data_IF_866567500045
#
_entry.id   IF_866567500045
#
_cell.length_a   1.000
_cell.length_b   1.000
_cell.length_c   1.000
_cell.angle_alpha   90.00
_cell.angle_beta   90.00
_cell.angle_gamma   90.00
#
_symmetry.space_group_name_H-M   'P 1'
#
loop_
_entity.id
_entity.type
_entity.pdbx_description
1 polymer ?
#
# COMPACT_ATOMS: atom_id res chain seq x y z
N UNK A 1 -24.34 1.28 -2.31
CA UNK A 1 -25.11 1.00 -0.90
C UNK A 1 -24.35 1.70 0.48
N UNK A 2 -25.44 1.52 1.47
CA UNK A 2 -25.01 2.29 2.98
C UNK A 2 -23.76 1.06 3.51
N UNK A 3 -22.88 1.86 4.62
CA UNK A 3 -22.19 1.11 5.15
C UNK A 3 -22.63 0.30 6.35
N UNK A 4 -23.99 0.27 6.71
CA UNK A 4 -24.29 -0.99 7.47
C UNK A 4 -25.05 -1.80 6.50
N UNK A 5 -25.30 -1.64 5.37
CA UNK A 5 -25.76 -2.69 4.96
C UNK A 5 -24.48 -3.29 3.79
N UNK A 6 -23.81 -2.43 3.63
CA UNK A 6 -22.36 -3.62 3.28
C UNK A 6 -21.99 -3.99 4.24
N UNK A 7 -21.10 -3.75 5.55
CA UNK A 7 -21.21 -4.43 6.81
C UNK A 7 -22.14 -6.11 6.95
N UNK A 8 -23.45 -5.57 7.32
CA UNK A 8 -23.76 -7.00 6.99
C UNK A 8 -24.09 -8.16 5.87
N UNK A 9 -23.96 -7.57 4.29
CA UNK A 9 -23.32 -8.52 3.36
C UNK A 9 -22.42 -8.78 3.98
N UNK A 10 -20.82 -8.58 3.97
CA UNK A 10 -20.12 -8.66 4.17
C UNK A 10 -19.54 -9.58 4.96
N UNK A 11 -20.27 -9.54 6.19
CA UNK A 11 -20.45 -10.68 7.70
C UNK A 11 -21.38 -12.17 7.24
N UNK A 12 -22.14 -11.93 6.05
CA UNK A 12 -22.85 -12.99 5.60
C UNK A 12 -22.05 -13.99 4.84
N UNK A 13 -21.55 -13.22 3.66
CA UNK A 13 -20.30 -14.09 2.83
C UNK A 13 -19.50 -14.58 3.87
N UNK A 14 -18.55 -13.86 4.55
CA UNK A 14 -17.72 -14.52 5.19
C UNK A 14 -18.29 -15.70 5.74
N UNK A 15 -19.04 -15.47 7.21
CA UNK A 15 -19.76 -16.60 7.70
C UNK A 15 -20.48 -17.90 6.58
N UNK A 16 -20.34 -17.63 5.62
CA UNK A 16 -20.88 -18.77 4.90
C UNK A 16 -19.46 -19.49 4.09
N UNK A 17 -18.11 -19.12 4.36
CA UNK A 17 -17.08 -19.07 3.61
C UNK A 17 -16.73 -18.97 2.19
N UNK A 18 -17.74 -17.79 1.90
CA UNK A 18 -17.23 -17.17 0.89
C UNK A 18 -18.14 -18.09 -0.40
N UNK A 19 -18.90 -19.14 0.38
CA UNK A 19 -19.85 -20.10 -1.02
C UNK A 19 -20.87 -19.94 -1.77
N UNK A 20 -21.50 -18.51 -1.09
CA UNK A 20 -22.91 -18.18 -1.33
C UNK A 20 -22.86 -16.74 -2.24
N UNK A 21 -21.99 -16.93 -3.21
CA UNK A 21 -21.94 -15.41 -4.50
C UNK A 21 -22.58 -15.10 -5.40
N UNK A 22 -23.36 -16.74 -6.06
CA UNK A 22 -24.67 -16.34 -7.06
C UNK A 22 -25.53 -15.74 -7.15
N UNK A 23 -25.87 -14.84 -6.19
CA UNK A 23 -26.74 -14.08 -6.36
C UNK A 23 -26.20 -12.42 -6.35
N UNK A 24 -24.76 -12.42 -5.81
CA UNK A 24 -24.36 -10.84 -5.64
C UNK A 24 -23.52 -10.24 -6.81
N UNK A 25 -23.61 -9.42 -7.00
CA UNK A 25 -22.97 -8.19 -8.07
C UNK A 25 -21.34 -7.94 -7.56
N UNK A 26 -20.56 -9.03 -7.87
CA UNK A 26 -19.58 -9.16 -7.01
C UNK A 26 -18.79 -7.59 -7.71
N UNK A 27 -19.10 -6.92 -8.65
CA UNK A 27 -18.47 -5.84 -9.73
C UNK A 27 -18.84 -4.75 -8.69
N UNK A 28 -20.15 -4.76 -8.24
CA UNK A 28 -21.18 -3.68 -7.69
C UNK A 28 -20.42 -3.77 -5.81
N UNK A 29 -20.52 -5.05 -5.66
CA UNK A 29 -19.77 -4.78 -4.29
C UNK A 29 -18.53 -4.37 -4.16
N UNK A 30 -17.74 -4.62 -4.75
CA UNK A 30 -16.50 -4.30 -4.85
C UNK A 30 -16.32 -2.73 -5.02
N UNK A 31 -17.27 -2.15 -5.60
CA UNK A 31 -17.11 -0.61 -5.62
C UNK A 31 -17.53 0.00 -4.22
N UNK A 32 -18.75 -0.58 -3.68
CA UNK A 32 -18.98 -0.17 -2.65
C UNK A 32 -18.27 -0.52 -1.10
N UNK A 33 -17.31 -1.38 -1.62
CA UNK A 33 -16.15 -1.65 -0.73
C UNK A 33 -15.03 -0.90 -0.59
N UNK A 34 -14.50 -0.55 -1.64
CA UNK A 34 -13.50 0.41 -2.17
C UNK A 34 -13.79 1.94 -1.41
N UNK A 35 -15.56 2.38 -1.85
CA UNK A 35 -16.10 3.54 -1.19
C UNK A 35 -15.63 3.80 -0.03
N UNK A 36 -15.98 2.44 1.05
CA UNK A 36 -15.41 2.76 2.31
C UNK A 36 -14.78 2.01 2.85
N UNK A 37 -13.35 1.74 2.55
CA UNK A 37 -11.99 1.51 2.38
C UNK A 37 -11.05 1.81 3.33
N UNK A 38 -11.66 3.49 3.57
CA UNK A 38 -10.98 4.15 4.84
C UNK A 38 -11.80 4.83 5.59
N UNK A 39 -12.52 3.75 6.09
CA UNK A 39 -13.91 3.65 6.94
C UNK A 39 -13.23 4.06 8.62
N UNK A 40 -13.31 4.71 9.83
CA UNK A 40 -12.87 4.96 11.11
C UNK A 40 -12.86 3.42 11.66
N UNK A 41 -13.61 3.05 11.67
CA UNK A 41 -14.43 1.22 12.16
C UNK A 41 -13.72 0.29 11.72
N UNK A 42 -12.48 -0.30 12.45
CA UNK A 42 -11.44 -1.11 12.27
C UNK A 42 -12.07 -1.92 12.36
N UNK A 43 -13.10 -2.90 12.33
CA UNK A 43 -13.79 -4.44 11.92
C UNK A 43 -14.32 -4.33 10.64
N UNK A 44 -14.99 -2.96 10.15
CA UNK A 44 -15.38 -2.74 8.95
C UNK A 44 -14.28 -3.12 7.83
N UNK A 45 -13.50 -2.12 8.34
CA UNK A 45 -12.14 -1.56 7.42
C UNK A 45 -11.18 -3.17 6.94
N UNK A 46 -11.01 -3.79 8.36
CA UNK A 46 -9.92 -4.54 7.90
C UNK A 46 -10.10 -6.23 7.88
N UNK A 47 -11.50 -6.18 8.75
CA UNK A 47 -12.20 -7.93 9.07
C UNK A 47 -12.65 -8.22 7.86
N UNK A 48 -13.63 -7.00 7.59
CA UNK A 48 -14.39 -6.99 6.41
C UNK A 48 -14.24 -6.45 4.64
N UNK A 49 -13.83 -5.49 4.80
CA UNK A 49 -13.13 -4.95 3.46
C UNK A 49 -12.12 -5.72 3.09
N UNK A 50 -11.24 -5.53 3.88
CA UNK A 50 -9.61 -5.64 3.37
C UNK A 50 -9.74 -6.86 2.99
N UNK A 51 -10.07 -8.38 3.97
CA UNK A 51 -10.28 -9.57 3.76
C UNK A 51 -11.02 -9.87 2.84
N UNK A 52 -11.73 -9.40 2.53
CA UNK A 52 -12.93 -9.45 1.18
C UNK A 52 -12.34 -9.16 -0.22
N UNK A 53 -11.37 -8.41 0.13
CA UNK A 53 -11.05 -8.03 -1.31
C UNK A 53 -9.52 -8.99 -1.13
N UNK A 54 -8.77 -9.25 -0.72
CA UNK A 54 -7.99 -10.21 -0.59
C UNK A 54 -8.29 -11.43 -1.08
N UNK A 55 -9.20 -12.34 -0.31
CA UNK A 55 -10.54 -13.49 -0.68
C UNK A 55 -10.97 -13.53 -2.19
N UNK A 56 -11.44 -12.11 -2.91
CA UNK A 56 -11.45 -12.26 -4.19
C UNK A 56 -10.86 -12.04 -4.84
N UNK A 57 -9.52 -11.42 -5.10
CA UNK A 57 -8.70 -11.46 -5.58
C UNK A 57 -7.78 -12.42 -5.89
N UNK A 58 -7.02 -13.46 -4.64
CA UNK A 58 -6.23 -14.56 -4.68
C UNK A 58 -7.68 -15.65 -5.34
N UNK A 59 -8.69 -15.59 -5.12
CA UNK A 59 -9.61 -17.14 -5.54
C UNK A 59 -10.24 -16.38 -6.76
N UNK A 60 -9.23 -15.34 -7.51
CA UNK A 60 -10.07 -15.10 -9.22
C UNK A 60 -11.68 -14.88 -9.66
N UNK A 61 -12.07 -13.87 -8.18
CA UNK A 61 -13.59 -13.78 -8.31
C UNK A 61 -13.87 -12.39 -9.06
N UNK A 62 -12.38 -11.92 -9.51
CA UNK A 62 -12.37 -10.64 -10.27
C UNK A 62 -11.96 -10.76 -11.76
N UNK A 63 -12.85 -10.42 -12.59
CA UNK A 63 -12.11 -9.86 -13.84
C UNK A 63 -11.38 -9.33 -14.27
N UNK A 64 -10.10 -9.15 -14.95
CA UNK A 64 -9.29 -8.24 -15.63
C UNK A 64 -10.12 -6.47 -15.35
N UNK A 65 -11.20 -6.80 -16.06
CA UNK A 65 -11.42 -5.45 -16.78
C UNK A 65 -12.03 -4.70 -14.92
N UNK A 66 -12.23 -5.38 -14.17
CA UNK A 66 -13.08 -4.97 -12.58
C UNK A 66 -11.26 -4.65 -11.53
N UNK A 67 -10.99 -5.76 -12.08
CA UNK A 67 -8.93 -5.25 -11.20
C UNK A 67 -8.62 -3.70 -12.00
N UNK A 68 -8.33 -3.68 -13.22
CA UNK A 68 -8.08 -2.34 -13.90
C UNK A 68 -9.28 -1.47 -13.40
N UNK A 69 -10.46 -1.20 -13.41
CA UNK A 69 -11.03 -0.07 -12.40
C UNK A 69 -11.13 0.07 -11.28
N UNK A 70 -10.61 -1.33 -10.14
CA UNK A 70 -10.01 -0.40 -8.70
C UNK A 70 -8.74 -0.33 -9.25
N UNK A 71 -7.70 -0.54 -9.81
CA UNK A 71 -6.82 -0.26 -9.71
C UNK A 71 -6.66 1.52 -10.44
N UNK A 72 -7.33 1.81 -11.08
CA UNK A 72 -7.34 3.14 -11.89
C UNK A 72 -7.97 4.38 -10.80
N UNK A 73 -9.25 3.70 -10.01
CA UNK A 73 -9.58 4.27 -8.94
C UNK A 73 -8.46 4.54 -7.83
N UNK A 74 -7.98 3.71 -7.16
CA UNK A 74 -7.21 3.59 -6.55
C UNK A 74 -6.56 4.30 -6.71
N UNK A 75 -5.56 4.36 -7.94
CA UNK A 75 -4.38 5.55 -8.01
C UNK A 75 -5.00 7.26 -8.44
N UNK A 76 -6.22 7.26 -8.39
CA UNK A 76 -6.60 8.95 -8.35
C UNK A 76 -6.16 9.46 -7.06
N UNK A 77 -6.52 11.05 -7.30
CA UNK A 77 -5.93 12.10 -6.17
C UNK A 77 -7.18 11.94 -5.08
N UNK A 78 -8.49 11.47 -5.12
CA UNK A 78 -9.41 11.20 -3.87
C UNK A 78 -8.76 10.13 -3.25
N UNK A 79 -8.36 9.06 -3.55
CA UNK A 79 -7.80 7.72 -3.05
C UNK A 79 -6.48 7.62 -2.79
N UNK A 80 -5.61 7.86 -3.31
CA UNK A 80 -4.01 7.50 -3.04
C UNK A 80 -3.32 8.91 -2.42
N UNK A 81 -4.15 10.43 -2.39
CA UNK A 81 -3.30 11.45 -2.11
C UNK A 81 -4.57 11.88 -1.32
N UNK A 82 -5.80 11.24 -0.68
CA UNK A 82 -7.04 11.40 -0.13
C UNK A 82 -6.45 12.78 1.04
N UNK A 83 -6.21 13.50 0.95
CA UNK A 83 -6.65 14.97 2.90
C UNK A 83 -4.41 14.44 2.70
N UNK A 84 -3.99 14.27 1.55
CA UNK A 84 -2.26 14.50 1.97
C UNK A 84 -2.01 15.51 2.82
N UNK A 85 -2.49 16.07 2.28
CA UNK A 85 -1.77 17.43 2.69
C UNK A 85 -2.04 17.98 4.47
N UNK A 86 -3.38 17.18 4.77
CA UNK A 86 -4.05 17.49 6.06
C UNK A 86 -3.50 16.56 6.93
N UNK A 87 -2.19 17.21 7.81
CA UNK A 87 -2.11 15.94 9.02
C UNK A 87 -2.67 15.65 9.77
N UNK A 88 -2.73 13.93 10.74
CA UNK A 88 -3.34 13.78 11.63
C UNK A 88 -4.71 13.70 11.13
N UNK A 89 -5.56 13.29 10.53
CA UNK A 89 -6.63 13.29 10.10
C UNK A 89 -7.01 11.95 9.30
N UNK A 90 -8.41 11.46 9.31
CA UNK A 90 -8.70 10.29 9.12
C UNK A 90 -8.45 9.83 7.75
N UNK A 91 -8.24 10.58 6.63
CA UNK A 91 -7.80 10.44 5.47
C UNK A 91 -6.53 9.43 5.66
N UNK A 92 -5.67 9.14 6.62
CA UNK A 92 -4.46 8.35 6.32
C UNK A 92 -5.14 6.74 6.08
N UNK A 93 -6.45 6.34 6.79
CA UNK A 93 -7.33 5.41 6.62
C UNK A 93 -7.28 4.86 4.90
N UNK A 94 -8.09 6.12 3.98
CA UNK A 94 -8.15 5.44 2.87
C UNK A 94 -6.90 5.81 1.84
N UNK A 95 -5.87 6.11 2.19
CA UNK A 95 -4.40 6.06 1.78
C UNK A 95 -3.67 4.54 1.44
N UNK A 96 -3.64 4.80 3.05
CA UNK A 96 -3.42 3.52 3.54
C UNK A 96 -3.90 2.08 3.08
N UNK A 97 -5.27 2.28 3.05
CA UNK A 97 -5.67 0.70 2.50
C UNK A 97 -6.02 0.54 1.48
N UNK A 98 -6.22 2.04 0.95
CA UNK A 98 -6.15 2.39 -1.06
C UNK A 98 -4.27 1.41 -1.50
N UNK A 99 -3.32 2.09 -1.00
CA UNK A 99 -2.21 1.61 -0.77
C UNK A 99 -1.79 -0.39 -0.90
N UNK A 100 -2.75 -0.40 0.68
CA UNK A 100 -2.88 -2.12 0.72
C UNK A 100 -3.29 -2.73 -0.60
N UNK A 101 -4.25 -2.24 -0.75
CA UNK A 101 -5.25 -2.77 -2.02
C UNK A 101 -4.36 -2.66 -3.28
N UNK A 102 -3.89 -1.92 -3.79
CA UNK A 102 -2.83 -1.30 -4.89
C UNK A 102 -1.56 -3.07 -4.54
N UNK A 103 -1.00 -3.19 -3.25
CA UNK A 103 -0.15 -4.69 -3.29
C UNK A 103 -0.98 -5.67 -3.26
N UNK A 104 -1.97 -5.81 -3.29
CA UNK A 104 -2.82 -6.88 -3.80
C UNK A 104 -3.23 -7.32 -5.09
N UNK A 105 -3.62 -6.38 -5.82
CA UNK A 105 -3.32 -6.09 -7.31
C UNK A 105 -1.79 -6.18 -7.61
N UNK A 106 -0.95 -6.21 -6.80
CA UNK A 106 0.22 -6.00 -8.02
C UNK A 106 0.66 -7.53 -7.69
N UNK A 107 0.14 -8.13 -6.12
CA UNK A 107 0.65 -9.54 -6.17
C UNK A 107 0.09 -10.71 -7.04
N UNK A 108 -1.33 -10.06 -7.37
CA UNK A 108 -1.96 -10.66 -8.51
C UNK A 108 -1.23 -10.64 -10.09
N UNK A 109 -0.94 -9.29 -10.43
CA UNK A 109 -0.15 -9.60 -11.65
C UNK A 109 1.00 -9.96 -11.57
N UNK A 110 2.06 -10.22 -10.26
CA UNK A 110 2.75 -10.60 -10.45
C UNK A 110 2.63 -12.58 -11.00
N UNK A 111 1.85 -12.95 -10.59
CA UNK A 111 1.46 -14.35 -11.32
C UNK A 111 0.35 -14.51 -12.75
N UNK A 112 0.14 -13.07 -13.09
CA UNK A 112 -0.87 -13.00 -14.60
C UNK A 112 -0.83 -12.10 -15.00
N UNK A 113 -0.51 -12.28 -16.64
CA UNK A 113 0.04 -11.47 -17.35
C UNK A 113 -1.50 -10.49 -18.01
N UNK A 114 -1.77 -9.83 -17.39
CA UNK A 114 -3.33 -8.59 -17.67
C UNK A 114 -2.70 -6.93 -17.60
N UNK A 115 -1.43 -6.44 -17.00
CA UNK A 115 -0.79 -5.22 -17.02
C UNK A 115 0.81 -5.57 -17.68
N UNK A 116 0.69 -4.31 -18.42
CA UNK A 116 1.56 -3.77 -19.54
C UNK A 116 2.65 -3.75 -18.13
N UNK A 117 4.02 -2.90 -19.07
CA UNK A 117 5.07 -2.46 -18.34
C UNK A 117 4.67 -1.01 -18.29
N UNK A 118 4.45 -0.33 -18.85
CA UNK A 118 4.05 0.62 -18.86
C UNK A 118 2.55 1.46 -17.60
N UNK A 119 1.73 0.25 -17.21
CA UNK A 119 1.06 0.42 -16.09
C UNK A 119 1.95 -0.37 -14.79
N UNK A 120 2.61 -0.99 -14.91
CA UNK A 120 3.09 -1.32 -13.33
C UNK A 120 4.35 0.21 -13.37
N UNK A 121 5.03 0.85 -14.52
CA UNK A 121 5.69 2.09 -14.30
C UNK A 121 4.80 3.10 -13.83
N UNK A 122 3.47 3.29 -14.14
CA UNK A 122 2.62 4.35 -13.59
C UNK A 122 2.24 3.96 -12.12
N UNK A 123 2.18 2.81 -11.62
CA UNK A 123 1.59 2.71 -10.27
C UNK A 123 2.77 2.93 -9.04
N UNK A 124 4.45 2.35 -10.25
CA UNK A 124 5.62 2.55 -9.37
C UNK A 124 5.85 4.30 -8.74
N UNK A 125 5.79 4.95 -9.51
CA UNK A 125 5.79 6.11 -9.94
C UNK A 125 4.56 7.21 -8.95
N UNK A 126 3.68 6.94 -9.31
CA UNK A 126 2.83 7.02 -8.27
C UNK A 126 2.83 6.54 -6.68
N UNK A 127 3.01 5.57 -6.34
CA UNK A 127 3.19 4.78 -5.04
C UNK A 127 4.53 5.86 -4.74
N UNK A 128 5.63 6.33 -5.33
CA UNK A 128 6.41 6.94 -5.28
C UNK A 128 6.43 8.58 -4.70
N UNK A 129 5.94 8.97 -5.32
CA UNK A 129 4.95 10.36 -4.77
C UNK A 129 3.80 10.14 -4.06
N UNK A 130 3.04 9.11 -3.81
CA UNK A 130 2.33 9.34 -2.25
C UNK A 130 3.79 8.91 -0.99
N UNK A 131 4.36 7.79 -1.25
CA UNK A 131 5.51 7.81 -0.04
C UNK A 131 5.97 8.80 0.22
N UNK A 132 7.07 9.69 -0.91
CA UNK A 132 7.69 11.06 -0.47
C UNK A 132 6.70 12.00 0.30
N UNK A 133 5.36 12.17 -0.38
CA UNK A 133 4.07 13.09 0.33
C UNK A 133 3.81 12.48 1.67
N UNK A 134 3.13 11.22 2.51
CA UNK A 134 3.08 11.07 3.24
C UNK A 134 3.71 11.60 4.45
N UNK A 135 3.07 11.96 5.65
CA UNK A 135 4.04 12.03 6.80
C UNK A 135 2.97 11.46 7.85
N UNK A 136 2.21 11.29 7.70
CA UNK A 136 1.66 10.74 8.70
C UNK A 136 1.93 9.30 9.29
N UNK A 137 2.43 8.32 10.53
CA UNK A 137 3.42 7.42 10.88
C UNK A 137 2.75 6.98 11.66
N UNK A 138 1.58 7.04 12.07
CA UNK A 138 0.43 6.47 12.96
C UNK A 138 0.51 5.42 12.60
N UNK A 139 1.15 4.64 13.08
CA UNK A 139 1.06 2.60 13.45
C UNK A 139 -1.08 2.44 13.85
N UNK A 140 -0.88 2.42 15.24
CA UNK A 140 -2.05 2.28 15.71
C UNK A 140 -2.70 3.62 15.90
N UNK A 141 -4.07 3.48 15.84
CA UNK A 141 -5.10 4.77 16.30
C UNK A 141 -6.22 4.39 17.32
N UNK A 142 -6.24 4.65 18.45
CA UNK A 142 -6.94 4.28 19.48
C UNK A 142 -8.48 4.47 19.12
N UNK A 143 -9.10 3.19 19.53
CA UNK A 143 -10.24 3.27 18.84
C UNK A 143 -10.94 3.07 17.32
N UNK A 144 -9.72 3.27 16.57
CA UNK A 144 -9.83 3.44 14.68
C UNK A 144 -9.15 1.76 14.53
N UNK A 145 -8.22 1.34 15.34
CA UNK A 145 -7.21 0.24 14.72
C UNK A 145 -6.15 0.65 14.11
N UNK A 146 -5.28 -0.36 13.40
CA UNK A 146 -4.25 0.36 12.33
C UNK A 146 -4.19 1.00 11.16
N UNK A 147 -3.41 2.44 10.93
CA UNK A 147 -3.05 3.02 10.02
C UNK A 147 -2.14 2.36 8.76
N UNK A 148 -1.15 1.99 9.69
CA UNK A 148 -0.15 1.07 8.78
C UNK A 148 0.59 1.81 7.61
N UNK A 149 0.50 3.26 7.32
CA UNK A 149 1.43 3.67 5.72
C UNK A 149 2.29 3.08 5.44
N UNK A 150 3.50 3.10 6.21
CA UNK A 150 4.28 2.79 5.98
C UNK A 150 4.56 1.07 5.53
N UNK A 151 4.60 -0.08 6.62
CA UNK A 151 3.78 -1.09 6.15
C UNK A 151 3.00 -1.78 5.03
N UNK A 152 1.87 -0.57 4.49
CA UNK A 152 1.65 -1.31 3.19
C UNK A 152 2.44 -0.47 2.07
N UNK A 153 2.83 0.72 1.97
CA UNK A 153 3.90 0.93 1.49
C UNK A 153 5.07 -0.21 1.17
N UNK A 154 5.54 -0.65 1.77
CA UNK A 154 6.52 -1.50 1.52
C UNK A 154 6.10 -2.97 1.69
N UNK A 155 4.84 -3.09 1.40
CA UNK A 155 4.03 -4.38 0.73
C UNK A 155 4.23 -4.21 -0.98
N UNK A 156 3.65 -2.91 -1.37
CA UNK A 156 3.43 -2.52 -2.37
C UNK A 156 4.87 -2.53 -3.33
N UNK A 157 6.13 -1.91 -2.59
CA UNK A 157 7.38 -2.13 -3.02
C UNK A 157 7.73 -3.13 -3.26
N UNK A 158 7.39 -4.07 -2.20
CA UNK A 158 7.84 -5.65 -2.26
C UNK A 158 7.55 -6.00 -3.73
N UNK A 159 5.75 -5.83 -3.61
CA UNK A 159 5.58 -6.56 -5.13
C UNK A 159 6.03 -5.87 -6.31
N UNK A 160 6.45 -4.84 -6.48
CA UNK A 160 7.38 -4.25 -7.51
C UNK A 160 8.77 -4.79 -7.95
N UNK A 161 9.01 -5.12 -6.78
CA UNK A 161 10.50 -5.45 -6.72
C UNK A 161 10.36 -7.36 -7.00
N UNK A 162 9.51 -7.97 -6.69
CA UNK A 162 9.11 -8.67 -7.56
C UNK A 162 8.46 -9.07 -9.18
N UNK A 163 8.03 -7.83 -9.55
CA UNK A 163 7.41 -8.19 -10.88
C UNK A 163 8.37 -7.83 -12.09
N UNK A 164 8.10 -8.66 -13.17
CA UNK A 164 9.44 -9.04 -14.19
C UNK A 164 9.86 -8.07 -15.16
N UNK A 165 8.85 -6.47 -14.94
CA UNK A 165 9.44 -5.28 -15.26
C UNK A 165 10.08 -4.55 -15.23
N UNK A 166 10.59 -4.85 -13.75
CA UNK A 166 11.29 -4.26 -12.60
C UNK A 166 12.60 -3.86 -13.30
N UNK A 167 13.27 -2.92 -13.38
CA UNK A 167 14.80 -3.00 -13.79
C UNK A 167 15.48 -2.61 -12.67
N UNK A 168 17.29 -2.02 -12.94
CA UNK A 168 17.89 -1.51 -11.73
C UNK A 168 17.64 -0.24 -11.60
N UNK A 169 17.41 0.27 -12.31
CA UNK A 169 17.07 1.93 -12.32
C UNK A 169 15.71 2.12 -10.64
N UNK A 170 14.92 1.09 -11.27
CA UNK A 170 14.07 1.45 -10.25
C UNK A 170 14.03 0.81 -9.02
N UNK A 171 14.78 -0.17 -8.52
CA UNK A 171 15.94 -0.48 -7.45
C UNK A 171 16.44 0.38 -6.61
N UNK A 172 16.79 1.41 -7.42
CA UNK A 172 17.45 2.41 -6.81
C UNK A 172 16.44 3.81 -6.51
N UNK A 173 15.42 3.94 -7.29
CA UNK A 173 14.57 4.66 -6.89
C UNK A 173 13.73 3.93 -5.79
N UNK A 174 13.48 3.54 -6.11
CA UNK A 174 12.74 2.38 -4.55
C UNK A 174 13.48 2.47 -3.07
N UNK A 175 14.96 2.19 -3.62
CA UNK A 175 15.67 2.35 -1.89
C UNK A 175 15.88 3.93 -1.67
N UNK A 176 16.11 4.65 -2.47
CA UNK A 176 16.09 6.21 -2.21
C UNK A 176 14.98 6.76 -1.81
N UNK A 177 13.60 6.61 -1.85
CA UNK A 177 12.40 6.70 -1.17
C UNK A 177 11.95 6.24 -0.10
N UNK A 178 12.26 4.78 0.17
CA UNK A 178 12.55 4.03 1.50
C UNK A 178 13.72 4.47 2.45
N UNK A 179 14.73 5.18 1.77
CA UNK A 179 15.37 5.51 2.84
C UNK A 179 15.42 7.55 2.73
N UNK A 180 14.57 7.75 2.44
CA UNK A 180 13.92 8.77 2.77
C UNK A 180 12.89 8.98 3.68
N UNK A 181 12.66 8.20 4.57
CA UNK A 181 11.60 7.83 5.19
C UNK A 181 12.48 7.11 6.38
N UNK A 182 13.18 6.13 6.62
CA UNK A 182 13.98 5.42 7.45
C UNK A 182 14.65 6.31 8.15
N UNK A 183 15.41 7.76 7.34
CA UNK A 183 16.27 8.72 8.06
C UNK A 183 15.73 10.21 8.42
N UNK A 184 14.16 9.52 8.68
CA UNK A 184 13.35 10.42 10.01
C UNK A 184 13.78 10.62 11.16
N UNK A 185 13.57 12.13 11.88
CA UNK A 185 13.34 11.53 13.27
C UNK A 185 12.13 9.97 13.60
N UNK A 186 13.34 9.73 14.84
CA UNK A 186 12.76 8.18 15.38
C UNK A 186 11.99 7.90 16.25
N UNK A 187 10.81 8.82 16.28
CA UNK A 187 9.69 8.56 17.65
C UNK A 187 8.44 8.03 16.71
N UNK A 188 8.67 7.58 15.40
CA UNK A 188 7.33 7.52 14.52
C UNK A 188 7.43 5.46 14.50
N UNK A 189 8.46 5.22 14.32
CA UNK A 189 8.40 3.78 14.49
C UNK A 189 7.74 2.89 15.36
N UNK A 190 6.59 2.29 14.82
CA UNK A 190 6.05 1.63 15.98
C UNK A 190 5.48 -0.03 15.42
N UNK A 191 5.34 -0.91 16.12
CA UNK A 191 4.16 -2.04 15.85
C UNK A 191 5.12 -3.44 14.00
N UNK A 192 6.36 -2.93 14.78
CA UNK A 192 6.83 -3.81 13.77
C UNK A 192 7.01 -3.32 12.35
N UNK A 193 6.78 -1.64 12.38
CA UNK A 193 6.65 -1.26 10.52
C UNK A 193 8.24 -0.91 10.38
N UNK A 194 9.38 -1.37 11.02
CA UNK A 194 10.89 -1.51 11.05
C UNK A 194 11.27 -2.54 10.52
N UNK A 195 10.64 -3.71 10.83
CA UNK A 195 10.82 -4.73 9.97
C UNK A 195 10.31 -4.78 8.56
N UNK A 196 8.81 -4.01 8.41
CA UNK A 196 8.17 -4.23 7.25
C UNK A 196 8.85 -3.20 6.26
N UNK A 197 9.37 -2.04 6.88
CA UNK A 197 10.01 -1.06 5.37
C UNK A 197 11.59 -1.71 5.26
N UNK A 198 12.03 -2.74 5.67
CA UNK A 198 13.03 -3.50 5.09
C UNK A 198 13.26 -4.53 4.12
N UNK A 199 11.65 -5.06 3.94
CA UNK A 199 11.34 -6.17 3.18
C UNK A 199 11.59 -6.25 2.06
N UNK A 200 10.99 -4.76 1.23
CA UNK A 200 11.51 -4.64 0.06
C UNK A 200 13.14 -4.58 -0.19
N UNK A 201 13.76 -3.90 0.75
CA UNK A 201 15.43 -3.61 -0.14
C UNK A 201 15.84 -5.69 0.30
N UNK A 202 15.22 -6.14 1.64
CA UNK A 202 15.54 -7.72 1.34
C UNK A 202 15.02 -8.59 -0.06
N UNK A 203 13.93 -8.26 -0.58
CA UNK A 203 13.52 -8.72 -1.37
C UNK A 203 14.73 -8.70 -2.53
N UNK A 204 14.91 -7.13 -2.58
CA UNK A 204 16.12 -6.88 -4.03
C UNK A 204 17.22 -7.23 -4.06
N UNK A 205 17.89 -8.00 -2.46
CA UNK A 205 19.19 -8.62 -2.41
C UNK A 205 18.75 -10.07 -2.75
N UNK A 206 17.72 -10.59 -2.53
CA UNK A 206 16.89 -12.10 -3.40
C UNK A 206 17.01 -11.97 -4.61
N UNK A 207 16.93 -10.82 -5.08
CA UNK A 207 16.88 -10.97 -6.96
C UNK A 207 17.79 -10.30 -7.09
N UNK A 208 19.39 -10.79 -6.47
CA UNK A 208 20.68 -9.94 -7.65
C UNK A 208 20.79 -8.65 -7.19
N UNK A 209 20.26 -8.03 -6.78
CA UNK A 209 20.57 -6.63 -6.61
C UNK A 209 21.77 -6.38 -5.58
N UNK A 210 22.98 -6.15 -6.14
CA UNK A 210 24.52 -5.76 -5.18
C UNK A 210 24.35 -5.46 -3.95
N UNK A 211 24.64 -6.33 -2.82
CA UNK A 211 24.68 -6.13 -1.34
C UNK A 211 25.81 -4.36 -1.79
N UNK A 212 27.05 -4.69 -1.86
CA UNK A 212 27.92 -3.59 -2.42
C UNK A 212 27.33 -2.10 -2.42
N UNK A 213 26.42 -2.59 -3.86
CA UNK A 213 25.73 -0.91 -4.02
C UNK A 213 24.77 -0.45 -2.97
N UNK A 214 24.03 -1.51 -2.57
CA UNK A 214 22.87 -0.96 -1.43
C UNK A 214 23.39 -0.47 -0.22
N UNK A 215 24.95 -1.02 0.17
CA UNK A 215 25.35 -0.82 1.15
C UNK A 215 26.10 0.85 1.19
N UNK A 216 26.71 0.61 -0.20
CA UNK A 216 27.00 2.17 -0.54
C UNK A 216 25.93 3.20 -0.82
N UNK A 217 25.00 2.75 -1.03
CA UNK A 217 23.96 3.64 -1.17
C UNK A 217 23.23 4.30 0.37
N UNK A 218 23.16 3.50 1.31
CA UNK A 218 22.99 3.72 2.54
C UNK A 218 24.05 4.23 3.25
N UNK A 219 25.71 4.45 3.30
CA UNK A 219 26.77 4.65 3.77
C UNK A 219 26.90 6.32 3.22
N UNK A 220 26.52 6.62 1.86
CA UNK A 220 26.42 7.56 1.71
C UNK A 220 25.01 8.66 1.76
N UNK A 221 23.82 7.65 2.46
CA UNK A 221 22.71 8.64 2.94
C UNK A 221 23.07 8.99 4.23
N UNK A 222 23.47 8.57 4.81
CA UNK A 222 24.36 8.30 6.45
C UNK A 222 25.55 9.76 6.64
N UNK A 223 26.25 9.38 5.81
CA UNK A 223 27.15 10.41 5.38
C UNK A 223 26.55 11.73 5.35
N UNK A 224 25.75 11.99 5.02
CA UNK A 224 25.04 13.49 4.99
C UNK A 224 23.76 13.54 5.63
N UNK A 225 22.97 13.09 6.77
CA UNK A 225 22.61 12.91 7.93
C UNK A 225 22.91 14.14 8.47
N UNK A 226 24.43 14.56 8.90
CA UNK A 226 24.45 16.03 9.83
C UNK A 226 23.70 17.12 8.83
N UNK A 227 24.16 17.08 7.66
CA UNK A 227 23.72 18.26 6.87
C UNK A 227 22.20 18.69 7.10
N UNK A 228 21.46 17.51 6.57
CA UNK A 228 19.82 17.35 6.78
C UNK A 228 19.81 18.02 8.34
N UNK A 229 19.94 17.32 9.21
CA UNK A 229 19.90 17.73 10.85
C UNK A 229 19.96 19.49 10.58
N UNK A 230 21.06 19.86 10.01
CA UNK A 230 21.28 21.33 10.36
C UNK A 230 20.32 21.90 9.66
N UNK A 231 19.55 21.71 8.13
CA UNK A 231 18.86 22.25 7.52
C UNK A 231 17.22 21.83 8.10
N UNK A 232 16.78 20.94 9.27
CA UNK A 232 15.57 20.98 9.87
C UNK A 232 16.08 21.51 11.03
N UNK A 233 16.99 21.88 12.01
CA UNK A 233 17.19 22.82 13.04
C UNK A 233 17.24 24.07 12.80
N UNK A 234 17.02 24.56 11.77
CA UNK A 234 16.76 26.20 11.09
C UNK A 234 15.61 26.14 10.45
N UNK A 235 14.91 25.69 10.40
CA UNK A 235 13.34 25.55 10.02
C UNK A 235 12.23 25.47 10.93
#
# INVERSE_FOLDING_TARGET
MNITALQQQLELIQQNDYTQLQHIDINELTLNMLQYIGTTDSYVRYQLIYKCFAHFIHHEFLMDDQLKLLLQTCLSDEYLYCDIYSPLTDGVFTRSYTVSLLALILQFANSHYFFTEEDIEEIKNKLITYTNLEMDFRGYIENKGWAHCLAHVSDAFTEIVHNSYTTFEWYEELIHCLLNKIFIPSDLFHNNEDERIVTPLLSMLYHDFPQDELISIIYKKIKRLPQIRKRLSLN
#
